data_IF_103973351782
#
_entry.id   IF_103973351782
#
_cell.length_a   1.000
_cell.length_b   1.000
_cell.length_c   1.000
_cell.angle_alpha   90.00
_cell.angle_beta   90.00
_cell.angle_gamma   90.00
#
_symmetry.space_group_name_H-M   'P 1'
#
loop_
_entity.id
_entity.type
_entity.pdbx_description
1 polymer ?
#
# COMPACT_ATOMS: atom_id res chain seq x y z
N UNK A 1 -11.91 -15.08 17.82
CA UNK A 1 -10.91 -13.61 18.18
C UNK A 1 -11.67 -12.73 18.89
N UNK A 2 -11.52 -11.69 19.88
CA UNK A 2 -12.24 -9.96 20.03
C UNK A 2 -12.21 -9.44 18.87
N UNK A 3 -13.03 -8.70 18.51
CA UNK A 3 -13.11 -7.37 17.66
C UNK A 3 -12.89 -6.28 18.69
N UNK A 4 -11.73 -5.21 18.78
CA UNK A 4 -11.49 -4.22 19.74
C UNK A 4 -12.78 -2.90 19.49
N UNK A 5 -13.52 -2.87 19.95
CA UNK A 5 -14.73 -2.05 20.42
C UNK A 5 -13.65 -0.76 20.53
N UNK A 6 -13.36 0.52 19.80
CA UNK A 6 -12.81 1.57 19.29
C UNK A 6 -13.01 2.62 19.70
N UNK A 7 -14.21 2.66 20.25
CA UNK A 7 -15.68 3.52 20.66
C UNK A 7 -15.12 3.38 21.88
N UNK A 8 -14.80 2.40 23.04
CA UNK A 8 -14.22 2.96 24.32
C UNK A 8 -12.72 2.70 24.45
N UNK A 9 -12.53 3.01 26.02
CA UNK A 9 -11.11 2.70 26.51
C UNK A 9 -9.99 3.89 25.95
N UNK A 10 -8.74 3.35 26.39
CA UNK A 10 -7.48 4.24 26.28
C UNK A 10 -7.33 4.56 24.68
N UNK A 11 -7.42 5.62 24.08
CA UNK A 11 -6.29 5.97 22.68
C UNK A 11 -5.35 5.55 22.54
N UNK A 12 -4.56 5.51 22.83
CA UNK A 12 -3.00 5.56 22.97
C UNK A 12 -2.80 3.77 22.82
N UNK A 13 -3.21 3.10 23.76
CA UNK A 13 -2.98 1.96 23.72
C UNK A 13 -3.25 0.84 22.10
N UNK A 14 -5.01 1.81 21.52
CA UNK A 14 -5.52 0.67 20.59
C UNK A 14 -4.98 1.26 19.52
N UNK A 15 -4.53 2.40 18.99
CA UNK A 15 -3.59 3.07 17.92
C UNK A 15 -2.03 1.97 17.98
N UNK A 16 -1.93 2.24 18.76
CA UNK A 16 -0.38 1.50 19.08
C UNK A 16 -0.92 -0.33 18.69
N UNK A 17 -1.52 -0.40 19.21
CA UNK A 17 -1.93 -1.84 19.15
C UNK A 17 -2.72 -2.71 17.35
N UNK A 18 -3.18 -1.62 17.19
CA UNK A 18 -3.47 -1.48 15.87
C UNK A 18 -2.57 -1.47 14.35
N UNK A 19 -1.61 -0.28 14.53
CA UNK A 19 -0.29 -0.11 13.94
C UNK A 19 1.19 -1.22 13.96
N UNK A 20 0.88 -1.68 15.27
CA UNK A 20 2.16 -2.55 15.13
C UNK A 20 2.09 -3.68 13.90
N UNK A 21 0.70 -4.44 14.16
CA UNK A 21 0.61 -5.62 13.14
C UNK A 21 0.53 -4.74 11.99
N UNK A 22 0.19 -3.95 11.44
CA UNK A 22 0.19 -3.43 10.49
C UNK A 22 1.72 -3.28 9.55
N UNK A 23 2.21 -2.52 10.61
CA UNK A 23 3.75 -2.41 10.24
C UNK A 23 4.99 -3.11 10.28
N UNK A 24 4.35 -4.57 10.99
CA UNK A 24 4.99 -5.49 10.79
C UNK A 24 4.35 -6.40 9.61
N UNK A 25 3.45 -6.67 8.82
CA UNK A 25 2.89 -6.72 8.02
C UNK A 25 3.42 -6.45 6.79
N UNK A 26 3.89 -4.94 6.99
CA UNK A 26 4.65 -4.39 5.89
C UNK A 26 6.10 -4.92 5.55
N UNK A 27 6.95 -5.08 6.09
CA UNK A 27 8.40 -4.97 6.60
C UNK A 27 8.45 -6.84 6.11
N UNK A 28 7.35 -7.08 6.52
CA UNK A 28 7.15 -8.84 6.00
C UNK A 28 7.63 -8.84 4.57
N UNK A 29 6.75 -8.11 4.21
CA UNK A 29 6.10 -8.01 2.83
C UNK A 29 7.31 -7.50 1.66
N UNK A 30 7.91 -6.64 2.61
CA UNK A 30 9.14 -6.05 1.95
C UNK A 30 10.19 -7.19 1.78
N UNK A 31 10.57 -7.78 3.07
CA UNK A 31 11.36 -9.15 3.19
C UNK A 31 11.05 -10.01 1.93
N UNK A 32 9.55 -10.15 1.55
CA UNK A 32 9.53 -11.08 0.46
C UNK A 32 9.47 -10.69 -0.86
N UNK A 33 9.22 -9.26 -1.06
CA UNK A 33 9.53 -8.86 -2.30
C UNK A 33 11.41 -9.07 -2.85
N UNK A 34 11.75 -8.68 -1.80
CA UNK A 34 13.90 -8.20 -1.96
C UNK A 34 14.07 -10.13 -2.06
N UNK A 35 13.24 -11.00 -1.16
CA UNK A 35 14.09 -12.69 -1.59
C UNK A 35 13.45 -12.84 -3.14
N UNK A 36 11.97 -12.74 -3.46
CA UNK A 36 11.66 -13.16 -3.86
C UNK A 36 12.80 -12.80 -5.53
N UNK A 37 13.00 -11.56 -5.53
CA UNK A 37 13.99 -10.84 -6.50
C UNK A 37 15.40 -11.51 -6.33
N UNK A 38 15.66 -11.64 -5.42
CA UNK A 38 16.95 -12.38 -4.99
C UNK A 38 16.89 -13.89 -5.69
N UNK A 39 15.90 -15.06 -5.67
CA UNK A 39 15.77 -16.49 -6.20
C UNK A 39 15.42 -16.64 -7.72
N UNK A 40 14.24 -15.00 -8.04
CA UNK A 40 14.85 -14.81 -9.57
C UNK A 40 16.26 -14.46 -10.54
N UNK A 41 16.68 -13.50 -9.78
CA UNK A 41 18.05 -12.70 -10.24
C UNK A 41 19.02 -13.99 -10.46
N UNK A 42 19.00 -14.68 -9.17
CA UNK A 42 19.82 -16.37 -9.29
C UNK A 42 19.38 -17.36 -10.12
N UNK A 43 18.37 -17.25 -10.75
CA UNK A 43 17.92 -18.28 -11.71
C UNK A 43 18.40 -17.88 -12.88
N UNK A 44 17.68 -16.62 -13.38
CA UNK A 44 18.81 -16.09 -14.50
C UNK A 44 18.38 -14.53 -14.92
N UNK A 45 19.14 -13.79 -15.76
CA UNK A 45 18.67 -12.17 -15.47
C UNK A 45 17.54 -12.07 -16.58
N UNK A 46 17.06 -13.19 -17.69
CA UNK A 46 15.94 -13.01 -18.53
C UNK A 46 14.70 -13.61 -17.53
N UNK A 47 15.03 -14.05 -16.28
CA UNK A 47 13.92 -14.52 -15.73
C UNK A 47 13.70 -12.99 -14.79
N UNK A 48 14.47 -12.64 -14.20
CA UNK A 48 14.61 -11.57 -13.78
C UNK A 48 13.40 -10.47 -14.41
N UNK A 49 14.16 -10.14 -15.45
CA UNK A 49 13.07 -9.15 -16.48
C UNK A 49 11.77 -9.65 -16.82
N UNK A 50 11.81 -10.88 -17.32
CA UNK A 50 10.02 -11.51 -17.40
C UNK A 50 9.49 -11.21 -15.90
N UNK A 51 9.73 -11.70 -15.01
CA UNK A 51 9.10 -11.46 -13.89
C UNK A 51 8.76 -10.05 -13.20
N UNK A 52 9.63 -9.05 -13.68
CA UNK A 52 9.52 -7.63 -13.69
C UNK A 52 8.60 -7.15 -14.78
N UNK A 53 8.52 -7.33 -15.77
CA UNK A 53 7.16 -6.80 -16.52
C UNK A 53 5.97 -7.80 -15.97
N UNK A 54 5.73 -8.77 -15.57
CA UNK A 54 4.44 -8.94 -14.81
C UNK A 54 4.34 -8.85 -13.43
N UNK A 55 5.51 -7.75 -12.57
CA UNK A 55 5.60 -7.38 -11.48
C UNK A 55 4.55 -5.91 -11.67
N UNK A 56 4.28 -5.41 -12.85
CA UNK A 56 3.84 -4.23 -13.32
C UNK A 56 2.46 -4.29 -14.06
N UNK A 57 2.05 -5.85 -14.47
CA UNK A 57 0.48 -5.99 -14.50
C UNK A 57 -0.15 -6.26 -13.30
N UNK A 58 0.77 -7.02 -12.37
CA UNK A 58 0.06 -7.17 -10.87
C UNK A 58 0.09 -5.77 -10.14
N UNK A 59 0.73 -4.79 -10.56
CA UNK A 59 1.07 -3.41 -10.15
C UNK A 59 -0.40 -2.65 -10.33
N UNK A 60 -0.79 -3.01 -11.30
CA UNK A 60 -2.64 -2.08 -12.02
C UNK A 60 -3.29 -3.44 -11.15
N UNK A 61 -3.20 -4.35 -10.93
CA UNK A 61 -4.32 -5.02 -10.71
C UNK A 61 -3.90 -4.26 -8.85
N UNK A 62 -3.24 -3.91 -8.61
CA UNK A 62 -3.51 -3.70 -6.82
C UNK A 62 -4.12 -2.47 -6.96
N UNK A 63 -3.86 -1.91 -7.76
CA UNK A 63 -4.63 0.26 -7.86
C UNK A 63 -5.95 -0.38 -8.10
N UNK A 64 -6.37 -1.33 -8.67
CA UNK A 64 -8.18 -1.93 -8.40
C UNK A 64 -8.34 -2.40 -7.01
N UNK A 65 -7.32 -3.26 -6.85
CA UNK A 65 -7.43 -3.45 -5.27
C UNK A 65 -7.59 -2.58 -4.19
N UNK A 66 -6.48 -1.43 -4.22
CA UNK A 66 -6.88 -0.12 -3.39
C UNK A 66 -8.46 0.20 -3.41
N UNK A 67 -8.86 0.52 -4.75
CA UNK A 67 -10.29 0.86 -4.75
C UNK A 67 -11.10 -0.21 -4.07
N UNK A 68 -11.41 -0.84 -4.22
CA UNK A 68 -12.07 -1.69 -3.08
C UNK A 68 -11.67 -1.69 -1.75
N UNK A 69 -10.58 -2.05 -1.23
CA UNK A 69 -9.68 -1.97 0.03
C UNK A 69 -10.36 -0.56 0.87
N UNK A 70 -10.20 0.52 0.16
CA UNK A 70 -10.50 1.81 0.97
C UNK A 70 -11.74 2.10 1.28
N UNK A 71 -12.21 1.29 0.42
CA UNK A 71 -13.63 1.96 0.41
C UNK A 71 -14.50 0.42 1.48
N UNK A 72 -13.94 -0.16 1.63
CA UNK A 72 -14.59 -1.75 2.64
C UNK A 72 -14.14 -1.24 3.93
N UNK A 73 -12.76 -0.87 4.21
CA UNK A 73 -12.52 -0.44 5.37
C UNK A 73 -13.43 0.41 5.93
N UNK A 74 -13.61 1.58 5.22
CA UNK A 74 -14.06 2.61 5.48
C UNK A 74 -15.45 2.22 6.22
N UNK A 75 -16.70 1.83 5.42
CA UNK A 75 -17.35 1.10 5.14
C UNK A 75 -18.34 0.00 6.23
N UNK A 76 -17.15 -0.56 6.38
CA UNK A 76 -17.14 -1.82 7.58
C UNK A 76 -16.96 -0.81 9.02
N UNK A 77 -16.04 -0.31 8.86
CA UNK A 77 -15.47 0.80 9.88
C UNK A 77 -16.43 1.89 10.63
N UNK A 78 -17.24 2.56 9.82
CA UNK A 78 -18.32 3.36 10.21
C UNK A 78 -19.47 2.61 10.43
N UNK A 79 -20.12 1.28 9.56
CA UNK A 79 -21.31 0.32 10.33
C UNK A 79 -21.14 -0.60 11.16
N UNK A 80 -19.58 -1.06 12.10
CA UNK A 80 -19.17 -1.47 13.37
C UNK A 80 -19.16 -0.61 14.59
N UNK A 81 -18.70 1.01 13.88
CA UNK A 81 -19.32 1.77 14.96
C UNK A 81 -20.57 2.31 14.85
N UNK A 82 -20.78 2.07 14.17
CA UNK A 82 -22.80 2.38 14.83
C UNK A 82 -23.48 0.86 15.00
N UNK A 83 -22.94 0.24 15.10
CA UNK A 83 -23.54 -1.45 16.09
C UNK A 83 -24.15 -1.70 14.77
N UNK A 84 -24.67 -1.15 13.36
CA UNK A 84 -25.40 -1.54 12.45
C UNK A 84 -25.28 -2.89 11.76
N UNK A 85 -25.23 -4.10 12.46
CA UNK A 85 -24.84 -5.59 12.40
C UNK A 85 -25.23 -5.71 10.63
N UNK A 86 -26.44 -5.39 10.54
CA UNK A 86 -27.24 -5.59 8.92
C UNK A 86 -26.45 -5.23 8.02
N UNK A 87 -26.16 -3.69 8.04
CA UNK A 87 -25.22 -3.09 7.12
C UNK A 87 -23.63 -3.82 6.96
N UNK A 88 -23.58 -3.65 8.00
CA UNK A 88 -21.85 -4.44 8.18
C UNK A 88 -21.68 -5.81 7.35
N UNK A 89 -22.86 -6.53 7.72
CA UNK A 89 -23.04 -7.62 6.33
C UNK A 89 -22.76 -7.46 5.00
N UNK A 90 -23.68 -6.86 4.95
CA UNK A 90 -24.00 -6.05 3.12
C UNK A 90 -22.39 -5.13 2.92
N UNK A 91 -22.09 -4.95 3.76
CA UNK A 91 -20.80 -4.39 3.32
C UNK A 91 -19.67 -5.16 3.05
N UNK A 92 -19.48 -6.24 4.09
CA UNK A 92 -18.93 -7.20 3.81
C UNK A 92 -19.01 -8.34 2.71
N UNK A 93 -20.29 -8.29 2.83
CA UNK A 93 -20.61 -9.54 1.44
C UNK A 93 -20.34 -8.84 -0.07
N UNK A 94 -20.77 -7.71 -0.02
CA UNK A 94 -20.56 -6.79 -1.30
C UNK A 94 -19.08 -6.52 -2.02
N UNK A 95 -18.06 -6.58 -0.62
CA UNK A 95 -16.75 -5.86 -0.73
C UNK A 95 -16.29 -7.33 -1.69
N UNK A 96 -16.32 -8.90 -0.62
CA UNK A 96 -16.01 -9.84 -1.31
C UNK A 96 -16.12 -10.34 -2.47
N UNK A 97 -17.63 -10.34 -2.54
CA UNK A 97 -18.34 -10.16 -3.79
C UNK A 97 -17.92 -9.94 -5.25
N UNK A 98 -17.93 -8.33 -5.40
CA UNK A 98 -17.41 -7.53 -6.02
C UNK A 98 -15.70 -7.37 -6.17
N UNK A 99 -15.18 -7.99 -4.98
CA UNK A 99 -13.49 -8.45 -5.75
C UNK A 99 -13.25 -9.87 -6.16
N UNK A 100 -14.18 -11.20 -5.95
CA UNK A 100 -13.97 -11.92 -7.00
C UNK A 100 -14.61 -12.06 -8.14
N UNK A 101 -15.18 -11.01 -8.59
CA UNK A 101 -15.97 -10.32 -9.50
C UNK A 101 -15.01 -9.71 -10.83
N UNK A 102 -14.31 -8.55 -9.74
CA UNK A 102 -13.94 -7.96 -10.40
C UNK A 102 -11.51 -8.55 -10.36
N UNK A 103 -11.98 -9.51 -9.42
CA UNK A 103 -10.65 -10.25 -10.27
C UNK A 103 -10.40 -11.62 -10.93
N UNK A 104 -11.66 -11.79 -11.06
CA UNK A 104 -12.12 -12.90 -12.44
C UNK A 104 -12.17 -11.91 -13.45
N UNK A 105 -12.77 -11.03 -13.74
CA UNK A 105 -12.66 -10.06 -15.03
C UNK A 105 -11.20 -9.20 -15.19
N UNK A 106 -10.32 -9.44 -14.26
CA UNK A 106 -9.15 -9.23 -14.44
C UNK A 106 -8.27 -10.33 -15.00
N UNK A 107 -7.98 -11.66 -14.19
CA UNK A 107 -7.65 -11.98 -15.10
C UNK A 107 -7.65 -12.97 -16.08
N UNK A 108 -9.19 -12.88 -16.48
CA UNK A 108 -9.88 -12.98 -17.94
C UNK A 108 -9.21 -12.05 -19.00
N UNK A 109 -8.98 -11.06 -18.87
CA UNK A 109 -8.59 -9.50 -19.82
C UNK A 109 -6.62 -9.53 -19.64
N UNK A 110 -6.14 -10.34 -18.62
CA UNK A 110 -4.87 -10.51 -18.36
C UNK A 110 -4.67 -11.82 -19.24
N UNK A 111 -5.51 -12.60 -19.05
CA UNK A 111 -5.18 -14.22 -20.27
C UNK A 111 -5.68 -13.96 -21.43
N UNK A 112 -6.73 -13.30 -22.21
CA UNK A 112 -7.00 -13.06 -22.95
C UNK A 112 -6.04 -12.05 -24.15
N UNK A 113 -5.50 -11.05 -22.97
CA UNK A 113 -4.61 -10.03 -23.38
C UNK A 113 -3.46 -10.30 -23.17
N UNK A 114 -2.43 -11.63 -22.90
CA UNK A 114 -1.48 -11.49 -22.60
C UNK A 114 -0.34 -11.75 -23.24
N UNK A 115 -0.21 -11.79 -24.87
CA UNK A 115 0.16 -11.18 -26.18
C UNK A 115 0.72 -9.68 -26.25
N UNK A 116 -0.64 -8.80 -26.35
CA UNK A 116 -0.18 -7.82 -26.07
C UNK A 116 0.34 -6.89 -25.09
N UNK A 117 0.07 -7.46 -23.82
CA UNK A 117 0.40 -6.90 -22.96
C UNK A 117 2.28 -7.33 -22.61
N UNK A 118 2.46 -8.17 -22.57
CA UNK A 118 3.82 -8.70 -22.70
C UNK A 118 4.42 -7.63 -24.09
N UNK A 119 3.59 -7.73 -24.88
CA UNK A 119 3.98 -6.95 -26.18
C UNK A 119 4.74 -5.51 -26.31
N UNK A 120 4.12 -5.19 -24.57
CA UNK A 120 3.98 -3.09 -24.37
C UNK A 120 6.43 -3.33 -24.06
N UNK A 121 6.14 -4.26 -23.41
CA UNK A 121 7.77 -4.47 -22.83
C UNK A 121 8.79 -4.25 -23.97
N UNK A 122 8.66 -4.57 -25.52
CA UNK A 122 9.28 -4.98 -26.54
C UNK A 122 10.93 -5.51 -26.12
N UNK A 123 10.31 -6.32 -25.99
CA UNK A 123 11.86 -7.96 -25.87
C UNK A 123 11.88 -8.20 -26.93
N UNK A 124 13.68 -7.43 -26.74
CA UNK A 124 14.55 -8.39 -28.20
C UNK A 124 14.56 -9.86 -28.22
N UNK A 125 14.73 -10.54 -27.40
CA UNK A 125 14.96 -11.92 -26.61
C UNK A 125 13.63 -13.01 -26.57
N UNK A 126 13.52 -13.89 -27.49
CA UNK A 126 12.53 -14.54 -27.02
C UNK A 126 12.56 -15.60 -25.90
N UNK A 127 13.21 -15.88 -25.52
CA UNK A 127 13.39 -16.71 -24.05
C UNK A 127 12.58 -15.58 -22.93
N UNK A 128 13.01 -14.27 -23.04
CA UNK A 128 12.08 -13.30 -21.77
C UNK A 128 10.58 -13.30 -22.13
N UNK A 129 10.02 -13.62 -23.05
CA UNK A 129 8.56 -13.38 -23.80
C UNK A 129 8.18 -15.02 -23.59
N UNK A 130 8.84 -15.94 -23.84
CA UNK A 130 8.03 -16.98 -23.20
C UNK A 130 8.11 -17.28 -22.29
N UNK A 131 9.11 -16.95 -21.43
CA UNK A 131 9.43 -16.83 -19.88
C UNK A 131 8.17 -16.09 -18.86
N UNK A 132 7.61 -14.66 -19.28
CA UNK A 132 7.01 -13.63 -19.17
C UNK A 132 5.60 -14.63 -19.50
N UNK A 133 5.17 -14.89 -20.38
CA UNK A 133 3.75 -15.85 -20.83
C UNK A 133 3.70 -16.58 -19.80
N UNK A 134 4.51 -17.58 -19.70
CA UNK A 134 4.40 -18.98 -18.73
C UNK A 134 4.57 -18.42 -17.43
N UNK A 135 4.97 -17.56 -16.62
CA UNK A 135 4.75 -16.75 -15.65
C UNK A 135 3.74 -16.37 -14.98
N UNK A 136 2.87 -15.01 -16.27
CA UNK A 136 1.88 -14.94 -16.14
C UNK A 136 0.42 -15.42 -16.41
N UNK A 137 0.66 -16.53 -17.39
CA UNK A 137 -0.33 -17.59 -17.11
C UNK A 137 -0.85 -18.26 -15.78
N UNK A 138 0.09 -18.25 -15.00
CA UNK A 138 0.30 -19.26 -13.71
C UNK A 138 -0.15 -18.06 -12.25
N UNK A 139 0.36 -16.69 -12.76
CA UNK A 139 0.08 -16.09 -11.49
C UNK A 139 -1.57 -15.10 -12.29
N UNK A 140 -2.34 -15.27 -13.19
CA UNK A 140 -3.43 -15.18 -13.83
C UNK A 140 -4.63 -15.83 -12.70
N UNK A 141 -4.17 -17.59 -12.76
CA UNK A 141 -4.87 -17.90 -11.47
C UNK A 141 -5.14 -17.70 -10.35
N UNK A 142 -4.00 -16.96 -10.35
CA UNK A 142 -4.29 -16.51 -8.40
C UNK A 142 -4.96 -15.24 -8.03
N UNK A 143 -5.35 -14.64 -9.29
CA UNK A 143 -5.73 -13.13 -9.19
C UNK A 143 -6.68 -13.12 -8.35
N UNK A 144 -8.03 -13.68 -8.61
CA UNK A 144 -9.33 -13.90 -7.59
C UNK A 144 -8.30 -13.83 -6.09
N UNK A 145 -7.67 -15.01 -5.77
CA UNK A 145 -6.74 -14.94 -4.50
C UNK A 145 -6.36 -13.50 -3.91
N UNK A 146 -5.55 -13.33 -5.04
CA UNK A 146 -4.98 -11.95 -4.81
C UNK A 146 -5.75 -10.74 -4.29
N UNK A 147 -7.17 -10.63 -5.19
CA UNK A 147 -7.98 -9.22 -5.29
C UNK A 147 -8.67 -9.77 -3.86
N UNK A 148 -8.88 -10.96 -3.03
CA UNK A 148 -9.80 -11.23 -1.97
C UNK A 148 -9.51 -10.84 -0.41
N UNK A 149 -7.67 -11.17 -0.68
CA UNK A 149 -7.22 -11.33 1.21
C UNK A 149 -6.65 -10.06 1.18
N UNK A 150 -6.16 -8.78 0.71
CA UNK A 150 -6.42 -7.33 0.99
C UNK A 150 -7.62 -7.00 1.25
N UNK A 151 -8.85 -8.00 1.16
CA UNK A 151 -10.37 -7.17 0.91
C UNK A 151 -10.78 -7.81 2.03
N UNK A 152 -10.68 -9.07 2.93
CA UNK A 152 -10.64 -9.29 3.93
C UNK A 152 -9.80 -8.74 5.37
N UNK A 153 -8.49 -8.48 4.81
CA UNK A 153 -7.63 -7.60 5.45
C UNK A 153 -8.26 -6.26 6.03
N UNK A 154 -8.95 -5.73 4.74
CA UNK A 154 -9.74 -4.66 4.87
C UNK A 154 -10.84 -4.58 5.91
N UNK A 155 -11.47 -5.39 6.29
CA UNK A 155 -12.86 -5.67 6.64
C UNK A 155 -12.50 -6.04 8.16
N UNK A 156 -11.10 -6.86 8.20
CA UNK A 156 -10.61 -7.03 9.84
C UNK A 156 -10.04 -5.39 10.35
N UNK A 157 -9.47 -4.48 9.42
CA UNK A 157 -8.90 -3.17 10.04
C UNK A 157 -9.83 -2.68 10.19
N UNK A 158 -10.99 -2.77 9.22
CA UNK A 158 -12.66 -1.87 9.66
C UNK A 158 -13.18 -1.95 11.11
N UNK A 159 -13.08 -3.34 10.77
CA UNK A 159 -13.47 -3.61 12.43
C UNK A 159 -13.04 -3.84 13.62
N UNK A 160 -11.36 -3.21 13.54
CA UNK A 160 -10.56 -2.89 14.42
C UNK A 160 -9.45 -3.60 14.74
N UNK A 161 -9.20 -4.97 14.32
CA UNK A 161 -9.05 -6.42 14.41
C UNK A 161 -7.65 -6.40 13.38
N UNK A 162 -6.32 -5.88 13.67
CA UNK A 162 -5.17 -6.12 12.61
C UNK A 162 -4.37 -7.01 12.73
N UNK A 163 -4.73 -7.96 14.05
CA UNK A 163 -3.53 -8.73 14.51
C UNK A 163 -3.80 -10.23 14.09
N UNK A 164 -5.60 -9.93 13.74
CA UNK A 164 -5.51 -11.58 12.21
C UNK A 164 -4.86 -11.45 10.98
N UNK A 165 -5.00 -10.62 10.60
CA UNK A 165 -4.62 -9.90 9.38
C UNK A 165 -2.98 -10.44 9.12
N UNK A 166 -2.38 -9.58 9.84
CA UNK A 166 -1.15 -10.06 10.24
C UNK A 166 -0.53 -11.26 10.45
N UNK A 167 -1.21 -11.70 11.40
CA UNK A 167 -0.66 -13.53 11.44
C UNK A 167 -0.66 -14.24 9.96
N UNK A 168 -1.98 -13.93 9.85
CA UNK A 168 -2.56 -15.16 8.49
C UNK A 168 -1.44 -14.47 7.61
N UNK A 169 -1.29 -13.06 6.93
CA UNK A 169 -0.22 -12.69 5.95
C UNK A 169 0.77 -13.08 5.81
N UNK A 170 1.41 -12.98 7.72
CA UNK A 170 2.71 -13.77 7.55
C UNK A 170 3.19 -14.69 7.07
N UNK A 171 1.96 -15.89 7.58
CA UNK A 171 1.95 -17.34 7.25
C UNK A 171 2.39 -17.64 5.75
N UNK A 172 1.78 -16.88 4.49
CA UNK A 172 1.34 -16.79 3.84
C UNK A 172 2.86 -16.22 3.16
N UNK A 173 3.17 -15.18 3.26
CA UNK A 173 4.53 -14.50 2.88
C UNK A 173 5.68 -15.71 3.57
N UNK A 174 5.71 -16.06 4.61
CA UNK A 174 7.20 -16.84 4.68
C UNK A 174 6.32 -18.35 3.81
N UNK A 175 5.52 -18.84 4.38
CA UNK A 175 5.27 -19.85 2.99
C UNK A 175 5.72 -19.72 1.63
N UNK A 176 5.88 -18.49 0.99
CA UNK A 176 6.34 -18.31 -0.14
C UNK A 176 7.67 -18.11 0.04
N UNK A 177 8.16 -17.60 0.60
CA UNK A 177 9.25 -17.54 0.89
C UNK A 177 10.22 -18.81 0.92
N UNK A 178 9.66 -19.82 1.51
CA UNK A 178 10.30 -21.49 1.80
C UNK A 178 9.87 -21.95 0.56
N UNK A 179 8.51 -21.52 -0.19
CA UNK A 179 8.24 -22.87 -1.58
C UNK A 179 8.80 -22.06 -2.45
N UNK A 180 9.32 -20.62 -2.48
CA UNK A 180 10.11 -20.07 -3.89
C UNK A 180 11.68 -21.33 -4.29
N UNK A 181 12.60 -21.24 -3.57
CA UNK A 181 13.53 -21.84 -3.60
C UNK A 181 13.59 -23.31 -4.09
N UNK A 182 11.96 -23.85 -3.28
CA UNK A 182 11.79 -25.23 -2.81
C UNK A 182 11.14 -25.53 -5.24
N UNK A 183 10.47 -24.51 -5.55
CA UNK A 183 10.05 -24.82 -6.79
C UNK A 183 10.64 -24.60 -7.80
N UNK A 184 11.89 -23.47 -7.56
CA UNK A 184 12.63 -22.60 -8.72
C UNK A 184 13.97 -23.65 -8.78
N UNK A 185 14.14 -23.97 -7.63
CA UNK A 185 15.75 -24.50 -8.11
C UNK A 185 15.57 -26.76 -7.32
N UNK A 186 14.57 -26.91 -6.74
CA UNK A 186 14.85 -28.50 -6.06
C UNK A 186 13.58 -29.16 -7.10
N UNK A 187 12.86 -29.04 -7.77
CA UNK A 187 11.95 -28.99 -8.49
C UNK A 187 12.45 -29.44 -9.75
N UNK A 188 12.92 -28.15 -10.40
CA UNK A 188 13.94 -27.45 -11.59
C UNK A 188 12.20 -26.74 -12.18
N UNK A 189 11.82 -26.31 -11.78
CA UNK A 189 10.49 -25.21 -12.32
C UNK A 189 10.84 -23.94 -13.15
N UNK A 190 12.19 -23.65 -12.34
CA UNK A 190 12.56 -22.68 -12.77
C UNK A 190 11.74 -21.15 -12.28
N UNK A 191 11.38 -20.19 -13.24
CA UNK A 191 10.60 -19.07 -13.16
C UNK A 191 8.81 -19.49 -12.84
N UNK A 192 8.33 -20.76 -13.57
CA UNK A 192 7.08 -21.06 -13.26
C UNK A 192 6.83 -21.63 -12.01
N UNK A 193 7.65 -21.96 -11.00
CA UNK A 193 7.96 -22.08 -9.53
C UNK A 193 7.64 -21.05 -8.65
N UNK A 194 8.53 -20.02 -9.15
CA UNK A 194 7.97 -18.94 -8.27
C UNK A 194 6.71 -18.59 -8.44
N UNK A 195 6.08 -18.19 -9.75
CA UNK A 195 4.50 -18.40 -9.95
C UNK A 195 3.74 -18.78 -9.11
N UNK A 196 3.87 -20.07 -9.29
CA UNK A 196 2.91 -21.21 -8.38
C UNK A 196 3.14 -21.02 -7.26
N UNK A 197 4.82 -21.20 -6.43
CA UNK A 197 4.90 -20.08 -5.04
C UNK A 197 4.01 -19.47 -4.99
N UNK A 198 3.68 -18.54 -5.12
CA UNK A 198 3.76 -17.05 -5.25
C UNK A 198 1.62 -17.54 -5.10
N UNK A 199 0.96 -17.92 -5.90
CA UNK A 199 -0.47 -18.62 -6.35
C UNK A 199 -1.22 -19.71 -5.05
N UNK A 200 0.22 -20.50 -4.96
CA UNK A 200 -0.27 -21.20 -3.61
C UNK A 200 -0.13 -20.35 -1.99
N UNK A 201 0.54 -19.78 -2.25
CA UNK A 201 0.98 -18.84 -0.68
C UNK A 201 0.04 -18.19 -0.53
N UNK A 202 -0.69 -17.38 -1.90
CA UNK A 202 -2.16 -16.44 -1.85
C UNK A 202 -3.31 -17.75 -1.60
N UNK A 203 -3.78 -18.52 -1.70
CA UNK A 203 -4.51 -19.73 -1.57
C UNK A 203 -4.39 -20.24 -0.26
N UNK A 204 -3.53 -20.62 -0.02
CA UNK A 204 -2.98 -20.75 1.92
C UNK A 204 -3.42 -19.67 2.75
N UNK A 205 -3.60 -18.75 2.21
CA UNK A 205 -4.07 -17.69 2.77
C UNK A 205 -5.32 -17.19 2.74
N UNK A 206 -6.21 -17.36 1.65
CA UNK A 206 -7.39 -17.17 1.56
C UNK A 206 -8.61 -18.59 2.35
N UNK A 207 -7.50 -19.54 2.12
CA UNK A 207 -8.38 -20.89 3.00
C UNK A 207 -7.41 -20.75 4.35
N UNK A 208 -6.71 -20.10 4.82
CA UNK A 208 -6.98 -20.07 6.37
C UNK A 208 -8.00 -19.14 6.95
N UNK A 209 -8.28 -17.82 6.13
CA UNK A 209 -9.15 -17.08 6.24
C UNK A 209 -10.68 -17.48 6.75
N UNK A 210 -10.57 -18.52 4.95
CA UNK A 210 -12.11 -19.22 5.34
C UNK A 210 -12.03 -20.53 6.45
N UNK A 211 -10.83 -20.89 6.82
CA UNK A 211 -11.07 -21.84 8.66
C UNK A 211 -11.62 -20.81 9.56
N UNK A 212 -10.51 -20.27 9.85
CA UNK A 212 -10.96 -18.35 10.98
C UNK A 212 -12.03 -18.14 10.76
N UNK A 213 -13.10 -18.03 9.82
CA UNK A 213 -14.34 -17.28 9.60
C UNK A 213 -15.25 -17.33 10.88
N UNK A 214 -15.07 -18.92 11.16
CA UNK A 214 -16.31 -19.36 12.59
C UNK A 214 -15.94 -18.61 13.74
N UNK A 215 -15.16 -18.70 13.93
CA UNK A 215 -14.42 -18.20 15.35
C UNK A 215 -14.39 -16.49 15.02
N UNK A 216 -14.41 -15.64 14.28
CA UNK A 216 -14.34 -14.17 13.66
C UNK A 216 -15.66 -13.39 14.42
N UNK A 217 -16.40 -14.21 14.43
CA UNK A 217 -18.05 -13.74 14.77
C UNK A 217 -18.62 -12.72 13.47
N UNK A 218 -17.53 -11.60 12.31
CA UNK A 218 -17.82 -11.00 11.82
C UNK A 218 -18.18 -11.90 10.39
N UNK A 219 -17.73 -12.57 10.02
CA UNK A 219 -17.65 -13.70 8.60
C UNK A 219 -18.56 -15.14 8.84
N UNK A 220 -18.78 -15.15 10.28
CA UNK A 220 -19.77 -16.60 10.33
C UNK A 220 -20.78 -16.91 9.64
N UNK A 221 -21.57 -16.36 9.30
CA UNK A 221 -23.22 -15.91 9.07
C UNK A 221 -23.13 -14.99 7.32
N UNK A 222 -22.60 -15.33 6.88
CA UNK A 222 -22.37 -14.39 5.41
C UNK A 222 -23.08 -14.97 4.38
N UNK A 223 -23.86 -14.39 3.26
CA UNK A 223 -24.68 -15.04 1.96
C UNK A 223 -24.17 -13.91 1.16
N UNK A 224 -23.02 -14.66 0.41
CA UNK A 224 -22.30 -13.76 -0.40
C UNK A 224 -23.68 -13.08 -1.70
N UNK A 225 -24.18 -14.13 -2.27
CA UNK A 225 -25.35 -13.54 -3.01
C UNK A 225 -26.79 -12.83 -2.38
N UNK A 226 -27.22 -13.11 -1.77
CA UNK A 226 -28.22 -12.55 -0.68
C UNK A 226 -27.71 -11.13 -0.28
N UNK A 227 -26.93 -11.35 0.38
CA UNK A 227 -26.11 -9.80 1.38
C UNK A 227 -25.60 -8.46 0.17
N UNK A 228 -25.27 -9.21 -0.89
CA UNK A 228 -24.87 -8.56 -2.15
C UNK A 228 -25.70 -7.08 -2.11
N UNK A 229 -25.18 -5.41 -1.88
CA UNK A 229 -26.08 -4.40 -2.11
C UNK A 229 -25.41 -3.58 -3.28
N UNK A 230 -25.63 -3.51 -4.23
CA UNK A 230 -25.45 -2.34 -5.45
C UNK A 230 -25.13 -0.92 -4.58
N UNK A 231 -26.11 -0.57 -3.60
CA UNK A 231 -25.94 0.74 -3.41
C UNK A 231 -24.40 0.87 -1.67
N UNK A 232 -24.29 -0.19 -1.45
CA UNK A 232 -23.01 -0.48 -0.68
C UNK A 232 -21.85 -0.50 -1.67
N UNK A 233 -22.19 -0.86 -3.11
CA UNK A 233 -20.95 -1.13 -3.68
C UNK A 233 -20.67 0.35 -4.53
N UNK A 234 -21.54 1.14 -4.71
CA UNK A 234 -21.46 2.39 -5.14
C UNK A 234 -20.61 3.40 -4.02
N UNK A 235 -21.20 3.22 -2.84
CA UNK A 235 -20.37 3.87 -1.76
C UNK A 235 -18.85 3.40 -1.91
N UNK A 236 -18.70 1.92 -2.10
CA UNK A 236 -17.41 1.56 -1.80
C UNK A 236 -16.38 2.12 -2.86
N UNK A 237 -17.18 1.73 -4.25
CA UNK A 237 -16.80 2.77 -5.55
C UNK A 237 -16.03 4.02 -5.26
N UNK A 238 -17.28 4.54 -4.64
CA UNK A 238 -16.93 6.43 -4.65
C UNK A 238 -16.42 7.22 -3.62
N UNK A 239 -15.55 5.78 -2.53
CA UNK A 239 -15.24 6.37 -1.51
C UNK A 239 -13.55 5.81 -1.93
N UNK A 240 -14.03 4.72 -3.30
CA UNK A 240 -12.26 4.35 -3.16
C UNK A 240 -11.74 4.71 -4.68
N UNK A 241 -12.40 5.13 -5.27
CA UNK A 241 -11.97 5.99 -6.86
C UNK A 241 -10.69 6.70 -6.78
N UNK A 242 -11.19 8.11 -5.92
CA UNK A 242 -10.32 9.08 -5.48
C UNK A 242 -8.51 8.70 -5.21
N UNK A 243 -8.77 7.59 -4.06
CA UNK A 243 -7.55 6.85 -3.89
C UNK A 243 -6.74 6.30 -5.86
N UNK A 244 -7.32 5.43 -5.53
CA UNK A 244 -6.80 4.76 -7.11
C UNK A 244 -6.38 5.76 -8.05
N UNK A 245 -6.52 6.82 -8.31
CA UNK A 245 -6.85 7.69 -9.29
C UNK A 245 -5.59 8.84 -8.68
N UNK A 246 -5.28 8.77 -7.09
CA UNK A 246 -4.22 9.55 -6.52
C UNK A 246 -2.80 8.44 -6.87
N UNK A 247 -3.14 7.23 -6.96
CA UNK A 247 -1.72 5.95 -7.04
C UNK A 247 -1.42 5.98 -8.56
N UNK A 248 -2.33 6.05 -9.64
CA UNK A 248 -2.22 6.38 -10.62
C UNK A 248 -1.07 7.56 -11.14
N UNK A 249 -1.93 8.57 -10.96
CA UNK A 249 -0.96 9.67 -10.99
C UNK A 249 0.15 9.75 -9.98
N UNK A 250 0.61 9.14 -9.03
CA UNK A 250 1.80 8.97 -8.24
C UNK A 250 2.54 8.32 -8.71
N UNK A 251 2.12 6.92 -9.87
CA UNK A 251 3.11 6.24 -10.13
C UNK A 251 3.95 6.86 -11.76
N UNK A 252 2.34 7.44 -12.61
CA UNK A 252 2.92 8.71 -13.63
C UNK A 252 3.71 9.57 -13.36
N UNK A 253 3.65 10.22 -12.21
CA UNK A 253 5.03 11.50 -12.09
C UNK A 253 5.99 10.72 -11.11
N UNK A 254 6.32 9.31 -11.21
CA UNK A 254 7.74 9.34 -10.31
C UNK A 254 7.99 9.02 -11.87
N UNK A 255 7.60 7.94 -12.56
CA UNK A 255 8.25 7.36 -14.03
C UNK A 255 9.03 9.08 -14.38
N UNK A 256 8.04 9.96 -14.75
CA UNK A 256 8.55 10.96 -15.39
C UNK A 256 9.75 11.69 -14.32
N UNK A 257 9.60 11.37 -13.01
CA UNK A 257 11.28 11.78 -12.15
C UNK A 257 11.56 11.17 -12.38
N UNK A 258 11.76 10.18 -12.37
CA UNK A 258 12.93 9.05 -12.81
C UNK A 258 13.56 8.86 -13.77
N UNK A 259 13.20 8.93 -15.21
CA UNK A 259 13.63 9.45 -16.31
C UNK A 259 14.75 10.83 -16.15
N UNK A 260 14.56 11.87 -15.48
CA UNK A 260 15.07 13.11 -15.25
C UNK A 260 16.46 12.37 -14.30
N UNK A 261 16.00 11.69 -13.36
CA UNK A 261 17.48 11.25 -12.57
C UNK A 261 18.53 10.51 -13.49
N UNK A 262 17.59 9.60 -14.63
CA UNK A 262 18.73 8.57 -15.43
C UNK A 262 19.32 9.52 -16.21
N UNK A 263 19.10 10.78 -16.87
CA UNK A 263 19.71 11.54 -17.60
C UNK A 263 21.05 12.47 -16.84
N UNK A 264 21.16 11.77 -16.07
CA UNK A 264 22.65 12.91 -15.29
C UNK A 264 23.62 11.11 -15.32
N UNK A 265 23.42 10.35 -14.92
CA UNK A 265 24.37 9.20 -14.69
C UNK A 265 23.60 7.96 -14.37
N UNK A 266 24.38 6.71 -15.10
CA UNK A 266 24.22 5.37 -14.24
C UNK A 266 23.94 5.19 -12.84
N UNK A 267 25.22 6.04 -12.22
CA UNK A 267 25.49 5.58 -11.15
C UNK A 267 24.08 6.96 -9.61
N UNK A 268 24.15 8.36 -10.41
CA UNK A 268 23.13 8.57 -9.46
C UNK A 268 21.58 7.51 -9.75
N UNK A 269 21.06 6.95 -10.39
CA UNK A 269 19.98 5.78 -11.06
C UNK A 269 20.41 5.25 -9.98
N UNK A 270 21.18 4.67 -9.64
CA UNK A 270 21.46 3.55 -8.99
C UNK A 270 21.26 3.91 -7.49
N UNK A 271 21.74 4.94 -7.27
CA UNK A 271 21.62 5.72 -6.10
C UNK A 271 20.29 6.35 -5.64
N UNK A 272 19.59 6.43 -6.41
CA UNK A 272 17.78 6.98 -6.28
C UNK A 272 17.07 5.60 -6.10
N UNK A 273 17.88 4.46 -6.72
CA UNK A 273 16.42 3.14 -6.98
C UNK A 273 16.75 2.57 -5.29
N UNK A 274 18.16 2.40 -4.45
CA UNK A 274 18.00 2.89 -3.36
C UNK A 274 18.19 3.32 -2.22
N UNK A 275 17.61 4.41 -2.63
CA UNK A 275 17.27 5.29 -1.31
C UNK A 275 16.00 5.43 -1.52
N UNK A 276 15.21 5.06 -2.73
CA UNK A 276 13.53 4.95 -2.83
C UNK A 276 13.56 3.84 -1.89
N UNK A 277 13.91 2.64 -2.13
CA UNK A 277 13.74 0.83 -1.44
C UNK A 277 13.76 1.28 0.02
N UNK A 278 14.84 2.02 0.70
CA UNK A 278 15.16 2.59 1.94
C UNK A 278 13.61 3.55 2.55
N UNK A 279 13.50 4.70 1.60
CA UNK A 279 12.49 5.37 1.95
C UNK A 279 10.88 4.40 1.95
N UNK A 280 10.58 3.33 0.91
CA UNK A 280 9.61 2.71 0.97
C UNK A 280 9.31 1.77 2.17
N UNK A 281 10.17 1.73 3.46
CA UNK A 281 9.80 1.30 4.88
C UNK A 281 9.55 1.97 5.42
N UNK A 282 9.65 3.53 5.48
CA UNK A 282 9.13 4.34 6.28
C UNK A 282 7.75 4.79 5.32
N UNK A 283 7.70 4.45 4.17
CA UNK A 283 6.01 5.10 3.67
C UNK A 283 5.16 3.79 4.33
N UNK A 284 5.60 2.52 4.04
CA UNK A 284 4.83 1.28 4.31
C UNK A 284 4.62 1.48 5.85
N UNK A 285 5.76 1.41 7.00
CA UNK A 285 5.17 2.49 8.32
C UNK A 285 3.96 3.23 8.46
N UNK A 286 4.19 4.64 8.07
CA UNK A 286 3.07 5.65 7.79
C UNK A 286 1.71 5.24 7.46
N UNK A 287 1.50 4.23 6.22
CA UNK A 287 1.02 3.67 6.04
C UNK A 287 0.26 2.75 7.12
N UNK A 288 0.69 2.12 7.53
CA UNK A 288 0.29 1.34 8.60
C UNK A 288 -0.65 1.93 9.53
N UNK A 289 -0.05 3.05 10.22
CA UNK A 289 -0.89 3.93 11.05
C UNK A 289 -1.67 4.55 10.98
N UNK A 290 -1.45 5.17 9.36
CA UNK A 290 -3.08 5.60 8.00
C UNK A 290 -4.12 4.79 8.52
N UNK A 291 -3.94 3.63 8.50
CA UNK A 291 -5.19 2.08 8.29
C UNK A 291 -5.28 2.11 9.70
N UNK A 292 -4.53 2.46 10.73
CA UNK A 292 -4.96 2.14 12.59
C UNK A 292 -6.07 3.21 12.35
N UNK A 293 -5.25 4.86 12.11
CA UNK A 293 -6.10 6.01 12.06
C UNK A 293 -7.49 5.90 11.75
N UNK A 294 -7.56 5.20 10.64
CA UNK A 294 -9.02 5.19 9.51
C UNK A 294 -9.91 4.14 9.96
N UNK A 295 -9.24 3.38 10.57
CA UNK A 295 -10.25 2.45 11.55
C UNK A 295 -10.57 2.89 12.88
N UNK A 296 -10.19 3.61 13.07
CA UNK A 296 -10.52 4.49 14.88
C UNK A 296 -11.67 5.34 14.78
N UNK A 297 -11.29 6.47 13.63
CA UNK A 297 -11.99 7.75 13.17
C UNK A 297 -13.21 6.72 12.43
N UNK A 298 -13.12 5.92 11.70
CA UNK A 298 -14.18 5.23 11.08
C UNK A 298 -15.07 4.93 11.91
N UNK A 299 -14.56 3.90 13.21
CA UNK A 299 -15.42 3.74 13.79
C UNK A 299 -16.66 4.74 14.83
N UNK A 300 -15.48 6.06 15.79
CA UNK A 300 -16.10 6.94 16.43
C UNK A 300 -17.35 7.59 15.03
N UNK A 301 -16.80 7.76 13.84
CA UNK A 301 -17.27 8.66 12.90
C UNK A 301 -18.94 8.05 12.59
N UNK A 302 -18.56 6.67 12.89
CA UNK A 302 -20.27 5.78 12.52
C UNK A 302 -20.96 5.45 13.91
N UNK A 303 -20.48 5.88 14.86
CA UNK A 303 -20.79 6.25 16.39
C UNK A 303 -21.28 6.87 16.94
N UNK A 304 -21.24 8.15 15.84
CA UNK A 304 -21.56 9.89 16.39
C UNK A 304 -20.83 10.25 17.22
N UNK A 305 -19.62 9.81 17.60
CA UNK A 305 -18.85 10.11 19.02
C UNK A 305 -17.76 10.73 18.28
N UNK A 306 -17.94 11.97 17.79
CA UNK A 306 -16.97 13.17 17.16
C UNK A 306 -15.94 14.14 18.40
N UNK A 307 -16.35 13.69 19.31
CA UNK A 307 -15.39 14.47 20.42
C UNK A 307 -13.97 12.88 20.34
N UNK A 308 -14.34 12.20 20.45
CA UNK A 308 -13.35 10.74 20.95
C UNK A 308 -12.76 10.55 19.42
N UNK A 309 -13.81 11.09 18.53
CA UNK A 309 -12.71 11.21 16.76
C UNK A 309 -11.54 11.83 16.74
N UNK A 310 -12.20 12.93 17.12
CA UNK A 310 -10.68 14.09 16.94
C UNK A 310 -9.51 13.85 17.80
N UNK A 311 -9.91 13.35 19.00
CA UNK A 311 -9.26 13.26 20.53
C UNK A 311 -8.34 11.85 19.53
N UNK A 312 -8.90 10.80 18.97
CA UNK A 312 -8.32 10.16 18.42
C UNK A 312 -7.57 10.88 17.17
N UNK A 313 -7.75 11.31 15.99
CA UNK A 313 -6.75 11.45 15.32
C UNK A 313 -5.96 12.54 15.97
N UNK A 314 -5.83 13.52 16.77
CA UNK A 314 -4.84 14.66 17.62
C UNK A 314 -3.93 13.34 18.15
N UNK A 315 -4.36 13.13 18.83
CA UNK A 315 -3.32 11.76 19.11
C UNK A 315 -2.57 10.71 18.35
N UNK A 316 -3.27 10.51 17.11
CA UNK A 316 -2.89 9.56 16.40
C UNK A 316 -1.73 10.31 15.35
N UNK A 317 -1.77 11.59 15.07
CA UNK A 317 -0.88 12.72 14.84
C UNK A 317 0.23 12.79 15.29
N UNK A 318 0.37 12.81 16.78
CA UNK A 318 1.43 13.14 17.44
C UNK A 318 1.97 11.48 17.63
N UNK A 319 1.58 10.41 17.91
CA UNK A 319 2.15 9.59 17.24
C UNK A 319 3.14 9.21 15.72
N UNK A 320 2.38 9.92 15.08
CA UNK A 320 2.71 10.02 13.60
C UNK A 320 4.23 10.66 13.56
N UNK A 321 3.84 12.31 13.84
CA UNK A 321 4.95 13.07 14.40
C UNK A 321 6.37 12.11 14.96
N UNK A 322 5.95 11.47 15.96
CA UNK A 322 7.45 11.07 16.73
C UNK A 322 7.56 9.86 15.61
N UNK A 323 7.17 9.01 15.00
CA UNK A 323 7.74 8.00 14.00
C UNK A 323 8.07 8.78 12.59
N UNK A 324 7.83 10.03 12.38
CA UNK A 324 8.49 10.68 11.21
C UNK A 324 9.55 11.63 11.96
N UNK A 325 9.93 11.73 12.89
CA UNK A 325 10.79 12.29 13.62
C UNK A 325 12.27 11.62 14.09
N UNK A 326 11.13 10.27 13.91
CA UNK A 326 12.46 9.12 14.34
C UNK A 326 12.86 8.54 12.77
N UNK A 327 12.38 8.49 11.70
CA UNK A 327 12.72 8.54 10.58
C UNK A 327 13.98 9.25 10.18
N UNK A 328 13.17 10.55 10.25
CA UNK A 328 14.10 11.92 10.40
C UNK A 328 15.63 11.78 11.03
N UNK A 329 15.42 11.14 11.75
CA UNK A 329 16.94 11.25 12.91
C UNK A 329 17.67 9.20 11.96
N UNK A 330 16.78 8.48 11.64
CA UNK A 330 17.78 7.46 11.10
C UNK A 330 18.08 8.23 9.88
N UNK A 331 17.35 8.75 8.89
CA UNK A 331 18.04 9.06 7.45
C UNK A 331 18.91 10.18 7.45
N UNK A 332 18.78 11.36 8.20
CA UNK A 332 20.20 12.06 8.05
C UNK A 332 21.09 11.88 8.60
N UNK A 333 21.23 11.08 9.94
CA UNK A 333 22.56 11.03 10.84
C UNK A 333 23.40 9.76 10.46
N UNK A 334 22.36 8.42 9.27
CA UNK A 334 22.89 7.27 9.02
C UNK A 334 23.04 6.84 7.38
N UNK A 335 22.58 8.33 6.88
CA UNK A 335 22.79 8.27 5.47
C UNK A 335 23.55 7.66 4.72
N UNK A 336 25.11 7.51 5.60
CA UNK A 336 25.97 6.95 5.00
C UNK A 336 26.05 5.58 4.89
N UNK A 337 26.05 5.31 6.08
CA UNK A 337 25.55 4.05 6.59
C UNK A 337 24.82 3.02 5.75
N UNK A 338 23.15 3.44 5.25
CA UNK A 338 22.55 2.92 5.04
C UNK A 338 22.78 2.70 3.24
N UNK A 339 22.83 3.61 2.82
CA UNK A 339 23.28 3.44 1.39
C UNK A 339 24.92 2.50 1.72
N UNK A 340 25.78 2.59 2.63
CA UNK A 340 27.06 1.51 2.31
C UNK A 340 26.80 0.24 2.46
N UNK A 341 25.25 0.48 3.12
CA UNK A 341 25.05 -1.08 3.04
C UNK A 341 24.64 -1.99 1.14
N UNK A 342 24.71 -1.12 0.66
CA UNK A 342 23.71 -1.28 -0.70
C UNK A 342 24.80 -1.04 -1.66
N UNK A 343 25.92 0.01 -1.93
CA UNK A 343 26.66 0.72 -2.81
C UNK A 343 28.07 0.69 -1.58
N UNK A 344 29.34 0.20 -2.82
CA UNK A 344 30.36 -0.31 -2.13
C UNK A 344 31.39 0.21 -2.76
N UNK A 345 31.25 -0.15 -4.23
CA UNK A 345 32.29 0.29 -5.55
C UNK A 345 32.21 1.85 -6.08
N UNK A 346 30.99 2.31 -5.77
CA UNK A 346 31.34 3.35 -6.52
C UNK A 346 31.22 5.02 -5.34
N UNK A 347 31.59 5.19 -5.59
CA UNK A 347 32.37 6.81 -4.42
C UNK A 347 30.86 7.69 -5.08
N UNK A 348 30.72 7.91 -6.38
CA UNK A 348 29.96 8.78 -6.86
C UNK A 348 28.19 8.48 -6.22
N UNK A 349 27.95 7.12 -6.63
CA UNK A 349 26.71 7.03 -6.48
C UNK A 349 26.26 7.08 -4.79
N UNK A 350 27.86 6.43 -3.84
CA UNK A 350 27.55 6.20 -2.44
C UNK A 350 26.77 7.61 -1.81
N UNK A 351 27.89 8.88 -2.70
CA UNK A 351 27.66 10.32 -2.81
C UNK A 351 25.93 10.85 -2.50
N UNK A 352 25.85 10.68 -3.72
CA UNK A 352 24.04 11.24 -4.42
C UNK A 352 23.53 10.58 -3.66
N UNK A 353 23.39 9.31 -3.15
CA UNK A 353 22.24 9.04 -2.38
C UNK A 353 22.18 8.78 -0.78
N UNK A 354 23.86 9.43 -0.44
CA UNK A 354 23.55 9.83 0.99
C UNK A 354 22.96 11.47 0.86
N UNK A 355 23.48 12.11 -0.08
CA UNK A 355 22.60 13.70 -0.47
C UNK A 355 20.92 13.00 -0.59
N UNK A 356 20.52 12.20 -1.21
CA UNK A 356 19.22 12.09 -1.28
C UNK A 356 18.55 11.48 0.19
N UNK A 357 18.60 10.26 0.75
CA UNK A 357 18.49 10.57 2.19
C UNK A 357 18.38 11.52 2.88
N UNK A 358 19.43 12.27 3.09
CA UNK A 358 19.86 13.81 3.98
C UNK A 358 18.49 14.60 3.59
N UNK A 359 17.91 14.46 2.05
CA UNK A 359 17.34 15.92 1.59
C UNK A 359 15.77 15.41 2.02
N UNK A 360 15.44 13.91 1.70
CA UNK A 360 14.28 12.98 2.13
C UNK A 360 13.85 13.00 3.53
N UNK A 361 14.99 13.26 4.56
CA UNK A 361 14.62 13.17 5.85
C UNK A 361 13.98 14.40 6.23
N UNK A 362 13.86 15.36 5.77
CA UNK A 362 13.27 16.45 6.27
C UNK A 362 11.82 16.86 5.78
N UNK A 363 11.50 15.77 4.67
CA UNK A 363 9.78 15.80 4.89
C UNK A 363 9.67 14.01 5.72
N UNK A 364 10.12 13.59 5.92
CA UNK A 364 9.49 12.38 7.05
C UNK A 364 8.56 12.83 7.95
N UNK A 365 8.51 14.00 8.20
CA UNK A 365 7.66 15.00 9.83
C UNK A 365 6.20 14.68 9.07
N UNK A 366 6.68 15.43 7.80
CA UNK A 366 5.29 15.71 6.74
C UNK A 366 4.59 14.63 6.12
N UNK A 367 5.52 13.51 5.78
CA UNK A 367 4.96 12.43 5.16
C UNK A 367 4.03 11.75 6.14
N UNK A 368 4.45 11.74 7.64
CA UNK A 368 3.49 11.42 8.48
C UNK A 368 2.33 11.96 8.56
N UNK A 369 2.63 13.17 8.96
CA UNK A 369 1.11 13.77 8.62
C UNK A 369 0.27 13.46 7.66
N UNK A 370 0.93 13.87 6.79
CA UNK A 370 -0.04 13.41 5.26
C UNK A 370 -0.50 11.97 5.41
N UNK A 371 -0.05 10.64 6.13
CA UNK A 371 -0.66 9.83 6.17
C UNK A 371 -1.74 9.55 7.63
N UNK A 372 -1.30 10.59 8.53
CA UNK A 372 -2.17 10.69 9.63
C UNK A 372 -3.80 11.34 8.95
N UNK A 373 -3.59 12.49 8.51
CA UNK A 373 -4.76 13.05 7.48
C UNK A 373 -5.50 12.14 6.62
N UNK A 374 -4.73 11.82 5.81
CA UNK A 374 -5.27 10.37 4.97
C UNK A 374 -6.03 9.63 5.81
N UNK A 375 -5.63 9.15 6.78
CA UNK A 375 -6.48 8.10 7.71
C UNK A 375 -7.68 8.69 8.45
N UNK A 376 -7.64 9.72 8.71
CA UNK A 376 -8.69 10.56 9.48
C UNK A 376 -9.78 10.98 7.81
N UNK A 377 -9.54 11.67 7.08
CA UNK A 377 -10.18 11.88 5.94
C UNK A 377 -11.12 10.38 5.23
N UNK A 378 -10.23 9.21 5.29
CA UNK A 378 -10.54 7.82 4.70
C UNK A 378 -11.83 7.66 6.07
N UNK A 379 -11.36 7.74 7.02
CA UNK A 379 -12.48 7.24 8.40
C UNK A 379 -13.60 8.35 8.28
N UNK A 380 -13.79 9.49 8.10
CA UNK A 380 -15.25 9.94 8.07
C UNK A 380 -15.89 10.03 6.31
N UNK A 381 -15.18 9.45 4.89
CA UNK A 381 -15.70 8.56 4.23
C UNK A 381 -15.26 10.04 3.18
N UNK A 382 -14.92 11.09 3.63
CA UNK A 382 -13.61 12.44 2.32
C UNK A 382 -12.59 12.06 2.13
N UNK A 383 -12.77 11.04 0.61
CA UNK A 383 -11.43 10.79 0.55
C UNK A 383 -11.00 11.44 -0.67
N UNK A 384 -12.33 12.53 -1.00
CA UNK A 384 -11.84 13.22 -2.51
C UNK A 384 -10.62 14.27 -2.17
N UNK A 385 -10.72 14.98 -1.37
CA UNK A 385 -10.04 16.13 -0.76
C UNK A 385 -8.77 15.57 -0.69
N UNK A 386 -8.52 14.44 0.04
CA UNK A 386 -6.95 14.12 0.55
C UNK A 386 -6.07 14.02 -1.13
N UNK A 387 -6.80 12.90 -1.97
CA UNK A 387 -6.40 12.43 -3.21
C UNK A 387 -6.46 13.67 -4.30
N UNK A 388 -7.20 14.76 -4.49
CA UNK A 388 -6.60 16.21 -5.13
C UNK A 388 -5.70 16.34 -4.80
N UNK A 389 -5.55 17.07 -3.35
CA UNK A 389 -3.95 17.64 -2.87
C UNK A 389 -2.83 16.56 -3.09
N UNK A 390 -3.28 15.21 -3.23
CA UNK A 390 -2.30 14.51 -3.34
C UNK A 390 -1.91 14.56 -4.60
N UNK A 391 -2.73 14.93 -5.57
CA UNK A 391 -2.68 14.47 -7.17
C UNK A 391 -1.92 16.11 -7.76
N UNK A 392 -2.59 17.19 -6.95
CA UNK A 392 -1.87 18.81 -7.49
C UNK A 392 -0.52 19.15 -6.66
N UNK A 393 -0.01 18.15 -5.99
CA UNK A 393 1.20 17.96 -4.92
C UNK A 393 1.62 17.05 -6.02
N UNK A 394 1.88 16.23 -6.24
CA UNK A 394 2.58 15.30 -7.22
C UNK A 394 2.32 16.33 -8.64
N UNK A 395 1.85 16.28 -9.08
CA UNK A 395 1.78 16.74 -10.49
C UNK A 395 2.72 18.43 -10.44
N UNK A 396 3.13 18.84 -9.43
CA UNK A 396 3.62 20.23 -9.10
C UNK A 396 5.12 19.80 -9.26
N UNK A 397 5.49 18.72 -8.71
CA UNK A 397 7.03 17.89 -8.52
C UNK A 397 7.52 17.81 -9.97
N UNK A 398 6.92 17.79 -11.06
CA UNK A 398 7.52 18.14 -12.09
C UNK A 398 7.71 19.64 -12.92
N UNK A 399 7.43 20.48 -12.94
CA UNK A 399 7.97 21.57 -13.10
C UNK A 399 8.92 22.00 -11.67
N UNK A 400 8.52 21.84 -10.53
CA UNK A 400 9.26 22.26 -9.83
C UNK A 400 11.25 21.49 -9.86
N UNK A 401 10.92 20.22 -9.97
CA UNK A 401 12.01 19.16 -10.67
C UNK A 401 12.67 19.95 -11.88
N UNK A 402 12.21 20.27 -12.52
CA UNK A 402 12.86 20.96 -14.08
C UNK A 402 13.54 22.22 -13.88
N UNK A 403 13.15 23.35 -12.70
CA UNK A 403 13.44 24.79 -12.01
C UNK A 403 14.51 24.42 -11.22
N UNK A 404 13.56 23.66 -10.37
CA UNK A 404 15.68 23.46 -9.37
C UNK A 404 16.41 22.42 -9.93
N UNK A 405 16.46 21.68 -10.76
CA UNK A 405 17.43 20.95 -11.33
C UNK A 405 18.54 21.76 -12.31
N UNK A 406 18.20 22.98 -12.69
CA UNK A 406 18.65 23.91 -13.48
C UNK A 406 19.67 24.62 -12.83
N UNK A 407 19.38 25.01 -10.88
CA UNK A 407 19.97 26.02 -10.08
C UNK A 407 20.83 24.57 -9.27
N UNK A 408 20.68 23.35 -9.07
CA UNK A 408 21.07 22.86 -8.38
C UNK A 408 21.61 21.17 -8.65
N UNK A 409 21.68 21.04 -10.08
CA UNK A 409 21.86 19.91 -10.21
C UNK A 409 20.87 18.64 -10.28
N UNK A 410 21.55 17.61 -10.03
CA UNK A 410 20.94 16.35 -9.11
C UNK A 410 19.74 16.67 -7.86
N UNK A 411 21.05 17.98 -6.92
CA UNK A 411 20.03 17.71 -5.53
C UNK A 411 18.49 18.74 -5.92
N UNK A 412 18.75 19.42 -7.02
CA UNK A 412 16.86 20.12 -7.23
C UNK A 412 16.75 19.13 -7.48
N UNK A 413 16.31 18.06 -7.73
CA UNK A 413 15.48 16.86 -8.21
C UNK A 413 14.92 16.54 -6.68
N UNK A 414 15.84 16.32 -5.56
CA UNK A 414 15.68 15.37 -4.21
C UNK A 414 14.97 17.03 -3.30
N UNK A 415 15.04 17.86 -3.61
CA UNK A 415 14.72 18.95 -3.26
C UNK A 415 12.93 19.25 -3.39
N UNK A 416 13.25 19.02 -5.22
CA UNK A 416 11.52 19.21 -5.59
C UNK A 416 10.77 18.02 -4.81
N UNK A 417 11.08 16.69 -4.94
CA UNK A 417 10.50 15.72 -4.47
C UNK A 417 10.04 16.12 -2.71
N UNK A 418 11.44 16.13 -2.04
CA UNK A 418 10.54 16.89 -0.43
C UNK A 418 10.02 17.97 -0.25
N UNK A 419 10.16 18.98 -0.78
CA UNK A 419 9.00 20.28 -0.95
C UNK A 419 7.58 19.32 -1.34
N UNK A 420 7.31 19.23 -2.22
CA UNK A 420 5.98 18.28 -3.18
C UNK A 420 5.45 17.71 -1.78
N UNK A 421 6.15 16.84 -1.26
CA UNK A 421 5.87 15.64 -0.16
C UNK A 421 5.57 16.57 1.04
N UNK A 422 6.33 17.86 1.62
CA UNK A 422 6.23 18.07 2.73
C UNK A 422 5.24 19.22 2.32
N UNK A 423 4.74 19.74 1.61
CA UNK A 423 3.50 20.54 0.95
C UNK A 423 2.23 19.59 1.32
N UNK A 424 2.12 18.47 0.73
CA UNK A 424 1.26 17.57 0.43
C UNK A 424 1.27 17.13 2.42
N UNK A 425 2.13 16.45 2.88
CA UNK A 425 1.55 16.95 4.73
C UNK A 425 0.98 17.84 5.33
N UNK A 426 1.09 18.85 4.97
CA UNK A 426 0.97 20.57 5.57
C UNK A 426 -0.17 20.78 5.01
N UNK A 427 -0.95 20.78 3.37
CA UNK A 427 -2.05 21.00 3.25
C UNK A 427 -3.01 20.10 3.80
N UNK A 428 -3.00 18.42 3.61
CA UNK A 428 -3.90 17.94 4.37
C UNK A 428 -3.93 18.07 6.09
N UNK A 429 -3.15 18.32 6.79
CA UNK A 429 -3.10 18.46 8.09
C UNK A 429 -4.13 20.13 8.18
N UNK A 430 -3.95 21.15 7.71
CA UNK A 430 -4.30 22.50 7.36
C UNK A 430 -6.23 21.83 6.87
N UNK A 431 -5.88 21.22 5.72
CA UNK A 431 -7.33 21.06 5.50
C UNK A 431 -8.44 19.88 6.45
N UNK A 432 -7.39 19.30 6.88
CA UNK A 432 -8.22 18.63 8.74
C UNK A 432 -8.92 19.35 9.61
N UNK A 433 -7.54 20.64 9.80
CA UNK A 433 -7.85 22.12 10.96
C UNK A 433 -9.57 22.19 10.64
N UNK A 434 -9.87 22.59 9.28
CA UNK A 434 -10.86 23.28 8.73
C UNK A 434 -12.40 22.21 8.84
N UNK A 435 -11.75 20.82 8.48
CA UNK A 435 -13.02 19.93 8.05
C UNK A 435 -13.43 19.56 10.14
N UNK A 436 -12.49 19.62 11.05
CA UNK A 436 -12.87 19.34 12.52
C UNK A 436 -13.88 20.92 12.78
N UNK A 437 -13.54 21.88 12.03
CA UNK A 437 -14.63 23.00 12.40
C UNK A 437 -16.06 22.58 12.01
N UNK A 438 -16.38 21.97 11.11
CA UNK A 438 -17.17 21.59 10.29
C UNK A 438 -17.91 20.35 11.01
N UNK A 439 -16.85 19.36 11.99
CA UNK A 439 -17.92 18.45 12.55
C UNK A 439 -18.08 19.07 14.04
N UNK A 440 -17.28 19.98 14.80
CA UNK A 440 -17.99 20.65 15.92
C UNK A 440 -19.51 20.99 16.15
N UNK A 441 -19.33 21.99 14.91
CA UNK A 441 -20.66 23.00 14.89
C UNK A 441 -21.82 21.82 13.74
N UNK A 442 -21.72 20.64 13.98
CA UNK A 442 -22.55 19.85 13.62
C UNK A 442 -23.39 18.90 15.03
N UNK A 443 -22.52 19.02 16.40
CA UNK A 443 -22.75 19.12 17.59
C UNK A 443 -23.64 19.98 18.65
N UNK A 444 -23.60 20.66 18.42
CA UNK A 444 -24.52 22.47 18.59
C UNK A 444 -25.77 22.27 17.79
#
# INVERSE_FOLDING_TARGET
MKTNDLTRGSIYPQLIRLSLPLMGTALIQMSYNLMDMFWLGKLSTHSLAAAGAVGYISWLAMSLVMMLRTGTEIGVGQSVGAKAKKETKEYIATALGASLVIGALYALVVVLLRRQLIGLFSFKEDIIRQEAFSYLKIVALGFPFFFINPIIGAIYHGAGNSKTPFLVNSVGLVLNMVLDPLFIFTFGMGIKGAALATALANFSVSLIYFVIRKEAGLISELHLLRDFNLEKFNRIATWGLPSMVYNVFFVSVSTVVSRQVTSFSSGAFAAFEVGVQIEAIGWMMFGGLSTAIGAFVAQNFGAEDRERLLEGYAKGTIIATAMGAFAFTILYFFAGQLMGLFIHDDSYALMAGQNYLKVIAFCQVFSAWEASSQGGFNGIGSTKLPSLVGVVCNLSRIPLSYILKGYFGLTGIWIAISISAASRGLFLRIFFYFEKQKLEVIND
#
